data_IF_708546780430
#
_entry.id   IF_708546780430
#
_cell.length_a   1.000
_cell.length_b   1.000
_cell.length_c   1.000
_cell.angle_alpha   90.00
_cell.angle_beta   90.00
_cell.angle_gamma   90.00
#
_symmetry.space_group_name_H-M   'P 1'
#
loop_
_entity.id
_entity.type
_entity.pdbx_description
1 polymer ?
#
# COMPACT_ATOMS: atom_id res chain seq x y z
N UNK A 1 7.09 21.80 9.44
CA UNK A 1 9.00 21.13 9.38
C UNK A 1 8.31 21.13 8.31
N UNK A 2 9.60 21.99 7.56
CA UNK A 2 10.03 21.48 5.72
C UNK A 2 11.27 20.18 6.11
N UNK A 3 11.41 19.26 5.55
CA UNK A 3 12.42 17.89 5.13
C UNK A 3 12.55 18.72 4.23
N UNK A 4 14.00 19.38 4.12
CA UNK A 4 15.19 19.66 3.47
C UNK A 4 16.10 18.79 3.52
N UNK A 5 15.72 17.70 2.82
CA UNK A 5 16.60 16.88 1.99
C UNK A 5 17.34 17.59 1.18
N UNK A 6 17.76 17.60 0.31
CA UNK A 6 18.40 18.32 -0.48
C UNK A 6 17.89 17.67 -1.87
N UNK A 7 18.05 15.96 -1.54
CA UNK A 7 17.66 15.30 -2.86
C UNK A 7 15.77 15.18 -2.54
N UNK A 8 15.06 15.49 -1.57
CA UNK A 8 13.59 15.11 -1.86
C UNK A 8 12.72 16.31 -1.98
N UNK A 9 11.72 16.06 -3.01
CA UNK A 9 10.83 17.27 -3.36
C UNK A 9 9.79 16.75 -2.90
N UNK A 10 8.96 17.74 -2.09
CA UNK A 10 7.48 17.40 -1.25
C UNK A 10 6.69 18.30 -1.80
N UNK A 11 6.12 17.80 -2.38
CA UNK A 11 4.51 18.50 -2.90
C UNK A 11 2.95 17.89 -2.14
N UNK A 12 2.42 19.12 -1.70
CA UNK A 12 1.19 18.70 -1.50
C UNK A 12 0.03 18.90 -2.26
N UNK A 13 -0.96 18.16 -2.03
CA UNK A 13 -1.97 18.18 -2.91
C UNK A 13 -3.18 18.17 -1.83
N UNK A 14 -4.26 18.06 -2.68
CA UNK A 14 -5.83 18.63 -2.03
C UNK A 14 -6.46 16.89 -1.60
N UNK A 15 -5.92 16.09 -2.31
CA UNK A 15 -7.06 14.29 -2.36
C UNK A 15 -5.72 13.50 -3.17
N UNK A 16 -5.72 12.56 -2.39
CA UNK A 16 -4.65 11.25 -2.97
C UNK A 16 -5.32 10.26 -2.71
N UNK A 17 -7.19 10.20 -2.22
CA UNK A 17 -8.31 9.06 -2.33
C UNK A 17 -8.36 8.76 -0.78
N UNK A 18 -9.48 7.75 -0.67
CA UNK A 18 -9.21 7.55 0.86
C UNK A 18 -9.26 7.76 2.29
N UNK A 19 -10.62 8.74 2.76
CA UNK A 19 -10.21 9.43 3.49
C UNK A 19 -10.08 9.02 4.65
N UNK A 20 -10.43 7.68 4.91
CA UNK A 20 -10.24 6.96 6.09
C UNK A 20 -8.96 6.65 6.37
N UNK A 21 -7.59 6.80 5.29
CA UNK A 21 -6.38 6.81 5.36
C UNK A 21 -5.51 7.93 5.58
N UNK A 22 -6.50 9.04 6.04
CA UNK A 22 -5.62 10.26 6.32
C UNK A 22 -4.65 10.05 7.42
N UNK A 23 -3.93 10.97 7.22
CA UNK A 23 -2.72 11.45 6.16
C UNK A 23 -2.39 10.50 5.30
N UNK A 24 -1.97 11.01 4.00
CA UNK A 24 -1.52 9.71 3.07
C UNK A 24 -0.37 10.60 2.39
N UNK A 25 0.51 9.64 2.13
CA UNK A 25 1.61 10.16 0.92
C UNK A 25 1.66 9.10 -0.50
N UNK A 26 2.07 9.28 -1.64
CA UNK A 26 2.52 9.13 -2.66
C UNK A 26 3.98 8.85 -2.57
N UNK A 27 5.19 8.15 -2.12
CA UNK A 27 6.57 8.06 -2.49
C UNK A 27 6.59 7.90 -4.54
N UNK A 28 7.39 8.47 -5.15
CA UNK A 28 7.66 8.33 -6.08
C UNK A 28 9.49 8.12 -6.58
N UNK A 29 9.77 7.50 -7.22
CA UNK A 29 9.48 7.23 -8.63
C UNK A 29 8.79 6.15 -8.17
N UNK A 30 8.70 4.73 -6.98
CA UNK A 30 8.41 3.72 -6.90
C UNK A 30 6.97 3.63 -6.69
N UNK A 31 6.18 4.94 -6.79
CA UNK A 31 4.41 4.57 -6.90
C UNK A 31 3.88 3.70 -5.69
N UNK A 32 4.96 3.88 -4.38
CA UNK A 32 4.04 3.30 -3.16
C UNK A 32 3.48 4.23 -2.26
N UNK A 33 2.19 3.85 -1.80
CA UNK A 33 0.90 4.52 -1.29
C UNK A 33 0.73 4.50 0.40
N UNK A 34 0.82 5.37 1.23
CA UNK A 34 1.24 5.55 2.76
C UNK A 34 0.06 5.91 3.56
N UNK A 35 0.02 5.52 4.14
CA UNK A 35 -1.45 6.30 5.11
C UNK A 35 -1.19 6.04 6.62
N UNK A 36 -2.11 6.98 7.59
CA UNK A 36 -1.97 7.16 8.93
C UNK A 36 -0.93 7.53 9.16
N UNK A 37 -0.21 8.99 8.57
CA UNK A 37 0.85 9.29 8.42
C UNK A 37 1.25 10.85 9.46
N UNK A 38 2.03 10.22 10.38
CA UNK A 38 3.00 11.72 10.91
C UNK A 38 4.24 11.99 10.54
N UNK A 39 4.81 13.23 11.14
CA UNK A 39 5.88 14.25 10.95
C UNK A 39 6.98 12.37 11.43
N UNK A 40 6.74 11.92 12.03
CA UNK A 40 7.98 10.85 11.98
C UNK A 40 8.01 9.80 11.35
N UNK A 41 6.64 9.45 11.53
CA UNK A 41 6.45 7.80 10.35
C UNK A 41 6.85 8.09 8.76
N UNK A 42 6.63 9.27 8.08
CA UNK A 42 6.69 10.05 7.15
C UNK A 42 8.47 9.89 7.13
N UNK A 43 9.09 10.40 7.96
CA UNK A 43 10.61 11.28 7.87
C UNK A 43 11.54 9.64 8.11
N UNK A 44 10.59 8.60 8.84
CA UNK A 44 11.08 7.21 8.77
C UNK A 44 11.22 6.33 7.43
N UNK A 45 9.72 6.53 6.81
CA UNK A 45 10.06 5.83 5.01
C UNK A 45 10.65 6.47 4.49
N UNK A 46 11.07 7.80 4.60
CA UNK A 46 11.77 8.53 3.60
C UNK A 46 12.88 7.65 3.72
N UNK A 47 13.88 7.75 5.27
CA UNK A 47 14.92 7.63 5.46
C UNK A 47 14.95 5.80 5.19
N UNK A 48 14.02 5.02 5.28
CA UNK A 48 14.12 3.92 5.20
C UNK A 48 14.76 3.03 6.15
N UNK A 49 14.20 4.24 7.65
CA UNK A 49 14.78 3.17 9.08
C UNK A 49 13.70 2.79 10.01
N UNK A 50 12.31 2.64 9.60
CA UNK A 50 11.50 2.20 10.70
C UNK A 50 11.47 0.43 10.15
N UNK A 51 11.67 -0.46 11.26
CA UNK A 51 11.23 -1.69 11.13
C UNK A 51 10.47 -1.89 10.15
N UNK A 52 10.29 -2.95 9.31
CA UNK A 52 9.86 -3.26 7.85
C UNK A 52 8.59 -3.93 8.76
N UNK A 53 7.97 -4.84 9.59
CA UNK A 53 7.25 -4.82 10.39
C UNK A 53 6.30 -3.77 10.80
N UNK A 54 6.80 -2.89 11.19
CA UNK A 54 6.07 -1.16 11.71
C UNK A 54 5.77 -0.66 10.29
N UNK A 55 7.16 -0.56 9.43
CA UNK A 55 6.41 0.08 7.91
C UNK A 55 4.80 -0.24 7.25
N UNK A 56 5.13 -1.83 7.35
CA UNK A 56 3.38 -2.30 6.79
C UNK A 56 2.65 -2.11 7.47
N UNK A 57 2.13 -1.66 8.90
CA UNK A 57 1.26 -1.58 9.09
C UNK A 57 0.78 0.27 8.36
N UNK A 58 1.56 0.86 8.18
CA UNK A 58 1.27 2.23 6.94
C UNK A 58 1.27 2.07 5.93
N UNK A 59 1.16 0.74 5.19
CA UNK A 59 1.63 0.51 3.77
C UNK A 59 0.41 0.39 3.11
N UNK A 60 0.15 0.65 1.81
CA UNK A 60 -0.86 0.63 1.06
C UNK A 60 -0.91 0.30 -0.42
N UNK A 61 0.56 -0.24 -0.60
CA UNK A 61 0.63 -1.03 -2.12
C UNK A 61 1.25 0.13 -3.08
N UNK A 62 1.81 -0.90 -4.56
CA UNK A 62 2.12 0.30 -5.11
C UNK A 62 0.59 0.45 -6.34
N UNK A 63 0.69 1.19 -6.62
CA UNK A 63 -0.37 2.16 -7.29
C UNK A 63 -0.50 1.59 -8.93
N UNK A 64 0.80 0.77 -8.99
CA UNK A 64 0.51 0.01 -10.84
C UNK A 64 -0.32 -1.41 -9.90
N UNK A 65 -0.50 -1.95 -8.87
CA UNK A 65 -0.92 -3.45 -8.76
C UNK A 65 -2.66 -3.18 -8.46
N UNK A 66 -3.50 -3.77 -8.72
CA UNK A 66 -4.72 -4.17 -8.18
C UNK A 66 -4.75 -4.65 -6.94
N UNK A 67 -5.42 -3.87 -5.81
CA UNK A 67 -5.83 -4.13 -4.57
C UNK A 67 -5.70 -5.58 -3.54
N UNK A 68 -6.03 -6.51 -4.65
CA UNK A 68 -5.55 -7.89 -4.09
C UNK A 68 -4.16 -8.18 -4.26
N UNK A 69 -3.25 -7.76 -5.11
CA UNK A 69 -1.68 -8.05 -5.28
C UNK A 69 -1.21 -6.94 -4.26
N UNK A 70 -1.57 -5.65 -3.71
CA UNK A 70 -1.25 -4.77 -2.99
C UNK A 70 -1.10 -5.41 -1.72
N UNK A 71 -2.34 -5.88 -1.20
CA UNK A 71 -2.11 -6.89 -0.11
C UNK A 71 -1.02 -8.09 0.07
N UNK A 72 -0.81 -8.65 -0.86
CA UNK A 72 0.51 -9.53 -1.08
C UNK A 72 1.77 -9.30 -1.28
N UNK A 73 1.64 -8.10 -2.12
CA UNK A 73 2.98 -7.06 -2.01
C UNK A 73 3.51 -6.78 -0.57
N UNK A 74 2.13 -5.91 0.54
CA UNK A 74 2.81 -5.80 1.40
C UNK A 74 2.90 -6.88 2.53
N UNK A 75 2.85 -8.02 2.40
CA UNK A 75 3.33 -9.00 3.23
C UNK A 75 4.76 -9.32 3.02
N UNK A 76 4.80 -9.17 1.60
CA UNK A 76 6.41 -9.15 0.67
C UNK A 76 7.44 -7.73 1.64
N UNK A 77 6.52 -6.38 1.32
CA UNK A 77 7.45 -5.90 2.40
C UNK A 77 8.21 -6.16 4.28
N UNK A 78 7.01 -6.78 4.15
CA UNK A 78 7.21 -7.31 5.49
C UNK A 78 8.39 -8.25 5.66
N UNK A 79 8.39 -8.99 5.01
CA UNK A 79 9.37 -10.01 5.05
C UNK A 79 10.90 -9.89 4.31
N UNK A 80 11.10 -9.09 2.87
CA UNK A 80 12.28 -8.81 2.71
C UNK A 80 12.54 -7.20 2.77
N UNK A 81 11.74 -6.34 3.34
CA UNK A 81 12.30 -5.08 4.05
C UNK A 81 12.22 -3.96 2.91
N UNK A 82 12.82 -3.35 3.32
CA UNK A 82 13.27 -1.88 2.32
C UNK A 82 13.76 -2.00 1.33
N UNK A 83 14.31 -3.47 0.98
CA UNK A 83 14.59 -4.09 -0.61
C UNK A 83 13.51 -3.81 -1.57
N UNK A 84 12.55 -4.32 -1.43
CA UNK A 84 10.84 -4.44 -1.77
C UNK A 84 11.20 -3.01 -2.48
N UNK A 85 11.45 -2.11 -2.19
CA UNK A 85 11.33 -0.72 -3.05
C UNK A 85 12.24 -0.12 -3.75
N UNK A 86 13.40 -1.24 -4.12
CA UNK A 86 14.17 -1.36 -5.00
C UNK A 86 14.04 -2.18 -6.35
N UNK A 87 13.04 -3.15 -6.20
CA UNK A 87 12.84 -4.31 -7.29
C UNK A 87 13.03 -3.51 -8.56
N UNK A 88 13.12 -3.88 -9.84
CA UNK A 88 13.12 -3.60 -10.64
C UNK A 88 12.06 -3.54 -11.52
N UNK A 89 11.15 -4.10 -11.22
CA UNK A 89 9.73 -4.74 -11.93
C UNK A 89 8.78 -5.98 -10.46
N UNK A 90 7.68 -5.01 -10.70
CA UNK A 90 7.03 -5.49 -10.23
C UNK A 90 5.49 -5.99 -10.69
N UNK A 91 5.43 -7.24 -11.20
CA UNK A 91 3.58 -7.70 -11.51
C UNK A 91 3.00 -8.53 -11.20
N UNK A 92 1.65 -8.69 -11.42
CA UNK A 92 1.13 -9.29 -11.02
C UNK A 92 -0.22 -9.99 -11.48
N UNK A 93 -0.98 -11.20 -10.97
CA UNK A 93 -2.20 -11.17 -11.67
C UNK A 93 -3.32 -11.71 -10.19
N UNK A 94 -4.66 -11.53 -10.64
CA UNK A 94 -5.48 -11.53 -9.74
C UNK A 94 -6.96 -12.47 -10.34
N UNK A 95 -6.74 -13.38 -10.02
CA UNK A 95 -7.61 -14.25 -10.30
C UNK A 95 -9.07 -14.29 -9.02
N UNK A 96 -10.13 -13.33 -9.46
CA UNK A 96 -11.05 -13.21 -8.86
C UNK A 96 -12.38 -13.95 -8.93
N UNK A 97 -13.12 -14.54 -7.76
CA UNK A 97 -14.03 -15.49 -7.53
C UNK A 97 -14.66 -15.03 -6.58
N UNK A 98 -15.88 -14.10 -6.54
CA UNK A 98 -16.47 -13.61 -5.35
C UNK A 98 -15.84 -12.65 -4.64
N UNK A 99 -15.73 -13.05 -3.00
CA UNK A 99 -14.85 -12.21 -2.37
C UNK A 99 -13.17 -12.92 -2.15
N UNK A 100 -12.99 -13.59 -3.34
CA UNK A 100 -11.73 -14.04 -3.09
C UNK A 100 -10.96 -13.92 -3.91
N UNK A 101 -10.11 -13.95 -3.74
CA UNK A 101 -8.59 -14.41 -5.50
C UNK A 101 -7.53 -14.84 -5.02
N UNK A 102 -7.14 -15.54 -6.30
CA UNK A 102 -6.01 -16.60 -6.33
C UNK A 102 -5.13 -15.33 -6.33
N UNK A 103 -3.77 -14.87 -6.31
CA UNK A 103 -3.18 -13.47 -6.82
C UNK A 103 -1.55 -14.22 -6.67
N UNK A 104 -1.31 -14.02 -8.02
CA UNK A 104 0.48 -14.53 -8.22
C UNK A 104 1.14 -13.01 -8.21
N UNK A 105 2.31 -12.82 -7.46
CA UNK A 105 3.16 -11.42 -7.68
C UNK A 105 4.21 -11.83 -8.01
N UNK A 106 5.07 -11.55 -9.09
CA UNK A 106 6.43 -11.52 -9.43
C UNK A 106 7.07 -10.39 -9.17
N UNK A 107 8.40 -10.33 -8.94
CA UNK A 107 9.35 -9.44 -8.88
C UNK A 107 10.59 -9.77 -9.46
N UNK A 108 11.47 -9.17 -9.93
CA UNK A 108 12.60 -8.84 -10.33
C UNK A 108 14.02 -8.07 -9.12
N UNK A 109 14.95 -8.31 -9.23
CA UNK A 109 16.16 -7.93 -8.06
C UNK A 109 17.13 -8.62 -7.95
N UNK A 110 17.95 -7.42 -8.84
CA UNK A 110 19.42 -7.23 -9.03
C UNK A 110 19.17 -8.37 -10.43
N UNK A 111 18.95 -8.74 -11.03
CA UNK A 111 18.07 -9.76 -12.18
C UNK A 111 18.10 -11.37 -12.12
N UNK A 112 17.48 -11.60 -10.96
CA UNK A 112 16.77 -12.63 -10.17
C UNK A 112 15.26 -12.44 -10.33
N UNK A 113 14.38 -13.33 -10.40
CA UNK A 113 13.09 -13.26 -10.56
C UNK A 113 12.90 -14.47 -9.53
N UNK A 114 11.92 -13.74 -8.24
CA UNK A 114 11.31 -14.08 -7.48
C UNK A 114 9.68 -13.80 -7.40
N UNK A 115 8.97 -14.65 -6.83
CA UNK A 115 7.38 -14.67 -7.03
C UNK A 115 6.79 -15.66 -6.03
N UNK A 116 5.64 -15.02 -5.47
CA UNK A 116 4.93 -15.12 -4.60
C UNK A 116 3.27 -15.80 -4.95
N UNK A 117 2.67 -16.89 -4.46
CA UNK A 117 1.67 -16.73 -4.90
C UNK A 117 1.08 -16.88 -3.40
N UNK A 118 -0.70 -16.26 -3.45
CA UNK A 118 -1.31 -16.53 -1.90
C UNK A 118 -2.63 -16.31 -2.38
N UNK A 119 -3.75 -16.69 -1.39
CA UNK A 119 -5.05 -16.43 -1.66
C UNK A 119 -5.51 -15.14 -0.76
N UNK A 120 -6.19 -14.11 -0.98
CA UNK A 120 -6.70 -12.98 -0.48
C UNK A 120 -8.17 -12.86 -0.43
N UNK A 121 -9.02 -12.19 0.15
CA UNK A 121 -9.80 -12.58 0.87
C UNK A 121 -10.56 -11.23 1.14
N UNK A 122 -11.30 -11.08 0.86
CA UNK A 122 -12.47 -9.51 1.61
C UNK A 122 -12.84 -9.81 2.91
N UNK A 123 -12.02 -9.75 4.26
CA UNK A 123 -12.21 -9.80 5.05
C UNK A 123 -13.24 -8.38 5.61
N UNK A 124 -13.70 -7.75 5.71
CA UNK A 124 -14.49 -6.74 5.66
C UNK A 124 -14.91 -5.34 4.67
N UNK A 125 -15.71 -4.85 4.81
CA UNK A 125 -16.57 -3.98 4.57
C UNK A 125 -16.56 -2.61 5.14
N UNK A 126 -16.01 -1.78 4.45
CA UNK A 126 -16.28 -0.35 5.09
C UNK A 126 -17.12 1.08 4.78
N UNK A 127 -17.98 1.56 5.10
CA UNK A 127 -18.54 3.15 4.36
C UNK A 127 -17.47 3.95 4.13
N UNK A 128 -17.69 3.90 2.71
CA UNK A 128 -16.95 5.31 2.07
C UNK A 128 -17.96 6.41 2.93
N UNK A 129 -16.69 7.34 3.69
CA UNK A 129 -16.94 8.57 4.02
C UNK A 129 -17.07 9.68 2.67
N UNK A 130 -18.10 10.32 3.25
CA UNK A 130 -18.79 11.33 2.32
C UNK A 130 -18.94 12.54 3.21
N UNK A 131 -18.46 13.92 2.74
CA UNK A 131 -18.53 15.20 3.36
C UNK A 131 -19.87 15.02 3.65
N UNK A 132 -20.38 15.63 4.66
CA UNK A 132 -21.70 15.96 5.14
C UNK A 132 -22.75 14.70 5.29
N UNK A 133 -22.27 13.54 5.47
CA UNK A 133 -22.90 12.79 5.70
C UNK A 133 -22.67 11.90 6.82
N UNK A 134 -23.70 11.31 7.60
CA UNK A 134 -23.21 9.90 8.34
C UNK A 134 -22.52 8.75 7.75
N UNK A 135 -21.85 8.06 9.14
CA UNK A 135 -21.23 6.98 8.32
C UNK A 135 -22.25 5.70 8.10
N UNK A 136 -23.59 5.69 8.19
CA UNK A 136 -24.65 5.31 7.92
C UNK A 136 -25.42 5.30 6.79
N UNK A 137 -25.45 6.15 6.49
CA UNK A 137 -25.76 7.34 5.15
C UNK A 137 -25.24 6.76 4.33
N UNK A 138 -23.83 6.08 4.35
CA UNK A 138 -22.59 6.01 2.90
C UNK A 138 -23.56 5.07 1.69
N UNK A 139 -23.33 5.28 1.08
CA UNK A 139 -24.25 4.62 -0.01
C UNK A 139 -23.00 3.70 -0.74
N UNK A 140 -21.97 3.82 -0.66
CA UNK A 140 -20.90 2.93 -1.27
C UNK A 140 -19.93 2.51 0.30
N UNK A 141 -19.10 1.06 -0.49
CA UNK A 141 -18.30 0.68 0.61
C UNK A 141 -16.70 0.26 -0.17
N UNK A 142 -16.00 0.52 0.77
CA UNK A 142 -14.73 -0.16 0.38
C UNK A 142 -14.18 -1.48 0.95
N UNK A 143 -14.14 -2.37 0.39
CA UNK A 143 -13.64 -3.51 0.79
C UNK A 143 -12.02 -3.43 1.68
N UNK A 144 -12.18 -4.32 2.65
CA UNK A 144 -10.60 -4.61 3.08
C UNK A 144 -10.31 -5.96 2.93
N UNK A 145 -8.89 -5.99 2.54
CA UNK A 145 -8.43 -7.25 1.82
C UNK A 145 -7.05 -7.79 2.59
N UNK A 146 -7.34 -9.80 3.23
CA UNK A 146 -6.53 -9.99 4.13
C UNK A 146 -5.93 -11.33 3.28
N UNK A 147 -4.50 -11.69 3.44
CA UNK A 147 -3.90 -12.96 3.17
C UNK A 147 -4.80 -13.77 3.56
N UNK A 148 -4.84 -15.11 3.02
CA UNK A 148 -5.21 -16.39 4.03
C UNK A 148 -4.84 -17.80 3.73
N UNK A 149 -3.96 -17.94 2.79
CA UNK A 149 -3.02 -18.76 2.23
C UNK A 149 -2.04 -18.87 1.26
#
# INVERSE_FOLDING_TARGET
MCIRDSEMRVRRTSHLGGHRFAPTALTLPDGRMWAFLDADVLAGIVRRDLPAGEAREFYRGNVALDPWAQTVEGDVLEECGWSTVDFDEVTATSEVDGDRAAVGLAWTSGGVIDERSAVVEIADRYPVLQCGLAPSEAKKSSPEYRVVG
#
